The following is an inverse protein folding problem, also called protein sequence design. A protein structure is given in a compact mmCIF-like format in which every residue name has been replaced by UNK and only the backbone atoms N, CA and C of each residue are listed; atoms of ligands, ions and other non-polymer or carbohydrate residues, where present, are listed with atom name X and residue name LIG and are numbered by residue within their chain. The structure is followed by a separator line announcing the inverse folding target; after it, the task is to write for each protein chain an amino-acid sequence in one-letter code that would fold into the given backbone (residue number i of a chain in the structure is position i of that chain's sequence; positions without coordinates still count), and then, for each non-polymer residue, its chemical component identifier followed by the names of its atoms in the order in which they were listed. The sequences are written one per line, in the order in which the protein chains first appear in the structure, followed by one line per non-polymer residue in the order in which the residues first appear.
data_IF_549738112885
#
_entry.id   IF_549738112885
#
_cell.length_a   1.000
_cell.length_b   1.000
_cell.length_c   1.000
_cell.angle_alpha   90.00
_cell.angle_beta   90.00
_cell.angle_gamma   90.00
#
_symmetry.space_group_name_H-M   'P 1'
#
loop_
_entity.id
_entity.type
_entity.pdbx_description
1 polymer ?
#
# COMPACT_ATOMS: atom_id res chain seq x y z
N UNK A 1 40.87 -6.79 -3.28
CA UNK A 1 40.41 -6.95 -4.75
C UNK A 1 38.81 -6.19 -4.87
N UNK A 2 38.98 -5.51 -6.21
CA UNK A 2 37.80 -4.71 -6.05
C UNK A 2 37.21 -5.90 -6.86
N UNK A 3 36.20 -6.26 -6.75
CA UNK A 3 34.72 -7.43 -6.90
C UNK A 3 34.12 -6.32 -8.15
N UNK A 4 34.01 -6.64 -9.03
CA UNK A 4 33.63 -6.07 -10.76
C UNK A 4 32.32 -6.80 -10.71
N UNK A 5 31.23 -5.91 -9.93
CA UNK A 5 30.03 -6.72 -10.37
C UNK A 5 29.65 -6.57 -12.30
N UNK A 6 28.96 -7.89 -11.99
CA UNK A 6 28.50 -7.72 -13.52
C UNK A 6 27.53 -6.22 -13.75
N UNK A 7 27.55 -6.55 -15.21
CA UNK A 7 26.85 -5.17 -15.97
C UNK A 7 24.88 -5.12 -14.97
N UNK A 8 24.34 -6.62 -15.10
CA UNK A 8 22.94 -6.92 -14.70
C UNK A 8 23.24 -7.02 -12.75
N UNK A 9 23.96 -7.08 -12.54
CA UNK A 9 24.08 -6.81 -11.23
C UNK A 9 23.86 -5.04 -10.36
N UNK A 10 24.79 -4.50 -11.18
CA UNK A 10 25.53 -2.90 -11.12
C UNK A 10 23.44 -2.35 -11.36
N UNK A 11 23.18 -2.36 -12.65
CA UNK A 11 21.87 -1.87 -13.15
C UNK A 11 20.43 -2.40 -12.50
N UNK A 12 20.52 -3.43 -11.74
CA UNK A 12 20.02 -4.07 -10.39
C UNK A 12 20.15 -3.20 -8.97
N UNK A 13 21.09 -3.09 -8.83
CA UNK A 13 21.34 -2.14 -7.87
C UNK A 13 21.02 -0.21 -7.77
N UNK A 14 21.23 -0.18 -9.38
CA UNK A 14 20.73 1.10 -9.61
C UNK A 14 19.39 1.42 -9.67
N UNK A 15 18.66 0.21 -10.36
CA UNK A 15 17.20 0.52 -10.54
C UNK A 15 16.15 0.31 -9.08
N UNK A 16 16.77 -0.54 -8.04
CA UNK A 16 16.66 -0.73 -6.70
C UNK A 16 16.70 1.32 -6.08
N UNK A 17 17.81 1.69 -5.68
CA UNK A 17 18.13 3.02 -5.57
C UNK A 17 17.12 3.90 -6.22
N UNK A 18 16.54 3.76 -7.58
CA UNK A 18 15.43 4.68 -8.00
C UNK A 18 14.38 4.36 -7.57
N UNK A 19 14.08 2.79 -6.98
CA UNK A 19 12.29 2.36 -6.62
C UNK A 19 12.16 3.26 -5.04
N UNK A 20 13.55 2.95 -3.90
CA UNK A 20 13.48 3.60 -2.74
C UNK A 20 13.39 4.75 -3.09
N UNK A 21 13.73 6.01 -3.72
CA UNK A 21 13.04 7.14 -3.85
C UNK A 21 11.62 7.18 -4.50
N UNK A 22 11.17 6.65 -5.38
CA UNK A 22 10.19 6.87 -6.62
C UNK A 22 9.36 5.54 -6.14
N UNK A 23 8.04 5.46 -5.41
CA UNK A 23 7.37 4.36 -5.52
C UNK A 23 6.95 3.67 -7.11
N UNK A 24 6.95 4.41 -7.75
CA UNK A 24 6.32 4.03 -9.28
C UNK A 24 7.44 3.55 -9.72
N UNK A 25 8.81 3.74 -9.62
CA UNK A 25 10.02 3.19 -10.13
C UNK A 25 10.05 1.51 -8.92
N UNK A 26 10.12 1.46 -8.09
CA UNK A 26 9.57 0.14 -7.73
C UNK A 26 8.21 -0.75 -7.74
N UNK A 27 6.68 0.00 -8.68
CA UNK A 27 5.89 -0.83 -9.08
C UNK A 27 6.53 -2.05 -10.92
N UNK A 28 7.09 -0.39 -11.36
CA UNK A 28 7.80 -0.82 -12.42
C UNK A 28 8.60 -2.27 -12.95
N UNK A 29 9.79 -1.94 -11.66
CA UNK A 29 10.63 -2.65 -11.93
C UNK A 29 10.68 -4.14 -10.86
N UNK A 30 10.26 -3.89 -9.79
CA UNK A 30 10.17 -5.00 -8.85
C UNK A 30 9.19 -5.63 -8.41
N UNK A 31 7.62 -5.17 -8.87
CA UNK A 31 6.47 -5.33 -8.80
C UNK A 31 5.86 -6.42 -9.43
N UNK A 32 5.76 -8.43 -9.17
CA UNK A 32 5.08 -8.74 -9.71
C UNK A 32 3.51 -8.80 -9.52
N UNK A 33 2.70 -9.43 -10.29
CA UNK A 33 1.61 -9.81 -9.84
C UNK A 33 1.00 -11.18 -10.43
N UNK A 34 -0.07 -11.95 -9.85
CA UNK A 34 -0.44 -13.64 -10.37
C UNK A 34 -1.74 -12.94 -11.01
N UNK A 35 -1.75 -13.68 -12.12
CA UNK A 35 -3.08 -13.52 -13.28
C UNK A 35 -3.61 -14.78 -13.10
N UNK A 36 -4.42 -15.14 -12.84
CA UNK A 36 -5.32 -16.48 -12.18
C UNK A 36 -6.20 -17.33 -13.58
N UNK A 37 -6.20 -15.77 -14.42
CA UNK A 37 -6.86 -16.41 -15.71
C UNK A 37 -6.03 -16.50 -16.75
N UNK A 38 -4.75 -16.43 -16.81
CA UNK A 38 -3.46 -16.39 -17.83
C UNK A 38 -2.73 -17.76 -17.97
N UNK A 39 -3.14 -19.22 -17.75
CA UNK A 39 -2.40 -20.10 -17.46
C UNK A 39 -1.01 -20.54 -18.09
N UNK A 40 -0.90 -19.77 -19.04
CA UNK A 40 0.48 -19.52 -19.86
C UNK A 40 1.44 -19.05 -18.58
N UNK A 41 1.51 -17.97 -18.44
CA UNK A 41 1.93 -16.74 -17.74
C UNK A 41 0.92 -15.99 -16.88
N UNK A 42 0.82 -16.93 -15.86
CA UNK A 42 0.15 -16.25 -14.15
C UNK A 42 0.79 -15.16 -13.84
N UNK A 43 2.20 -15.39 -13.97
CA UNK A 43 2.86 -14.15 -12.76
C UNK A 43 3.54 -13.12 -14.18
N UNK A 44 3.34 -11.40 -13.71
CA UNK A 44 3.57 -10.90 -14.97
C UNK A 44 3.58 -9.68 -14.06
N UNK A 45 4.84 -8.76 -14.85
CA UNK A 45 4.99 -7.77 -13.80
C UNK A 45 4.24 -6.35 -14.16
N UNK A 46 4.01 -5.69 -13.35
CA UNK A 46 3.02 -4.97 -12.50
C UNK A 46 2.72 -4.12 -14.00
N UNK A 47 1.63 -3.50 -13.97
CA UNK A 47 1.47 -3.21 -16.10
C UNK A 47 1.31 -1.72 -15.83
N UNK A 48 2.40 -1.21 -15.12
CA UNK A 48 2.93 0.52 -15.00
C UNK A 48 2.25 1.00 -16.21
N UNK A 49 2.82 1.15 -17.37
CA UNK A 49 2.90 1.65 -18.80
C UNK A 49 1.52 1.67 -19.26
N UNK A 50 0.96 0.06 -19.30
CA UNK A 50 -0.14 -0.12 -20.14
C UNK A 50 -1.61 0.49 -19.14
N UNK A 51 -1.08 0.67 -17.90
CA UNK A 51 -2.15 1.03 -17.04
C UNK A 51 -1.70 2.56 -16.24
N UNK A 52 -1.88 3.88 -16.98
CA UNK A 52 -1.08 4.88 -16.39
C UNK A 52 -1.77 5.41 -14.94
N UNK A 53 -2.97 4.85 -14.51
CA UNK A 53 -3.46 5.55 -13.20
C UNK A 53 -2.88 4.49 -12.75
N UNK A 54 -2.03 3.42 -12.42
CA UNK A 54 -1.53 3.34 -11.61
C UNK A 54 -0.52 4.14 -11.12
N UNK A 55 0.45 4.87 -12.04
CA UNK A 55 1.74 5.45 -11.40
C UNK A 55 1.02 6.69 -11.26
N UNK A 56 -0.31 7.31 -11.36
CA UNK A 56 -0.76 8.56 -10.83
C UNK A 56 -1.46 8.36 -9.38
N UNK A 57 -2.04 6.74 -9.33
CA UNK A 57 -2.19 7.15 -8.03
C UNK A 57 -0.90 6.68 -6.70
N UNK A 58 0.19 6.03 -7.04
CA UNK A 58 1.04 5.74 -6.57
C UNK A 58 1.90 7.49 -6.28
N UNK A 59 2.13 8.45 -7.09
CA UNK A 59 2.64 10.15 -6.91
C UNK A 59 1.45 10.44 -5.99
N UNK A 60 0.37 10.42 -6.41
CA UNK A 60 -0.62 11.14 -5.07
C UNK A 60 -0.42 10.29 -3.65
N UNK A 61 -0.33 9.04 -3.73
CA UNK A 61 0.05 8.61 -2.80
C UNK A 61 1.46 8.63 -1.73
N UNK A 62 2.55 8.73 -2.68
CA UNK A 62 4.26 9.07 -2.03
C UNK A 62 3.52 10.85 -1.45
N UNK A 63 3.31 11.99 -2.54
CA UNK A 63 3.03 12.99 -2.44
C UNK A 63 2.38 13.15 -0.49
N UNK A 64 1.29 12.05 0.01
CA UNK A 64 0.61 12.29 0.80
C UNK A 64 1.63 11.76 1.87
N UNK A 65 2.49 10.66 1.54
CA UNK A 65 3.51 9.64 2.74
C UNK A 65 4.03 10.74 2.99
N UNK A 66 5.09 11.59 2.14
CA UNK A 66 5.69 12.49 2.44
C UNK A 66 5.58 13.85 3.06
N UNK A 67 4.15 14.08 3.26
CA UNK A 67 3.38 15.14 3.97
C UNK A 67 3.84 15.99 2.96
N UNK A 68 3.86 15.93 1.37
CA UNK A 68 3.71 17.26 0.48
C UNK A 68 2.50 17.49 -0.29
N UNK A 69 1.45 16.79 0.25
CA UNK A 69 -0.09 16.94 -0.37
C UNK A 69 -0.74 17.48 0.68
N UNK A 70 -1.20 18.96 -0.20
CA UNK A 70 -2.16 19.81 0.63
C UNK A 70 -3.45 19.73 -0.21
N UNK A 71 -4.23 19.39 0.84
CA UNK A 71 -5.70 20.21 -0.06
C UNK A 71 -6.13 21.44 0.83
N UNK A 72 -7.52 22.31 0.31
CA UNK A 72 -8.43 23.53 1.08
C UNK A 72 -9.50 22.79 1.50
N UNK A 73 -9.80 22.65 2.32
CA UNK A 73 -11.16 22.35 2.75
C UNK A 73 -12.17 23.42 2.01
N UNK A 74 -13.35 22.86 1.49
CA UNK A 74 -14.01 24.23 0.39
C UNK A 74 -15.11 24.95 1.16
N UNK A 75 -15.90 24.16 2.79
CA UNK A 75 -16.57 24.96 3.55
C UNK A 75 -15.57 26.10 4.42
N UNK A 76 -14.20 26.08 4.29
CA UNK A 76 -13.41 26.93 5.60
C UNK A 76 -12.72 28.00 4.91
N UNK A 77 -12.44 27.38 3.38
CA UNK A 77 -11.28 27.81 2.66
C UNK A 77 -10.15 27.65 3.65
N UNK A 78 -9.69 27.21 4.43
CA UNK A 78 -8.33 26.44 4.91
C UNK A 78 -7.60 25.49 4.44
N UNK A 79 -6.25 25.87 4.62
CA UNK A 79 -5.28 24.27 3.37
C UNK A 79 -5.00 23.93 4.38
N UNK A 80 -4.96 22.82 4.43
CA UNK A 80 -4.51 21.31 5.18
C UNK A 80 -3.78 20.57 4.80
N UNK A 81 -2.74 19.85 5.57
CA UNK A 81 -2.36 18.95 4.74
C UNK A 81 -3.16 17.15 4.60
N UNK A 82 -2.93 16.65 3.47
CA UNK A 82 -3.68 15.23 3.54
C UNK A 82 -3.04 14.23 3.61
N UNK A 83 -3.35 13.41 4.38
CA UNK A 83 -3.29 12.18 5.14
C UNK A 83 -3.74 10.62 4.93
N UNK A 84 -4.98 11.67 3.84
CA UNK A 84 -6.07 10.44 3.62
C UNK A 84 -6.67 10.38 2.35
N UNK A 85 -6.48 9.20 1.97
CA UNK A 85 -6.95 9.04 0.13
C UNK A 85 -8.16 8.14 0.48
N UNK A 86 -9.25 8.36 0.10
CA UNK A 86 -10.60 7.45 -0.26
C UNK A 86 -10.57 7.09 -1.57
N UNK A 87 -10.79 6.11 -2.09
CA UNK A 87 -11.15 5.65 -3.85
C UNK A 87 -11.74 4.71 -3.82
N UNK A 88 -13.26 5.12 -4.81
CA UNK A 88 -14.07 4.41 -5.39
C UNK A 88 -13.23 3.49 -6.92
N UNK A 89 -13.46 2.46 -6.44
CA UNK A 89 -12.68 2.10 -7.72
C UNK A 89 -13.63 0.91 -8.36
N UNK A 90 -13.40 0.57 -9.66
CA UNK A 90 -14.20 -0.63 -10.22
C UNK A 90 -13.48 -2.16 -10.22
N UNK A 91 -14.15 -2.81 -10.58
CA UNK A 91 -13.49 -4.22 -10.43
C UNK A 91 -12.19 -4.37 -11.23
N UNK A 92 -11.11 -5.28 -10.82
CA UNK A 92 -10.37 -5.74 -11.80
C UNK A 92 -9.12 -5.04 -12.43
N UNK A 93 -9.15 -3.22 -11.74
CA UNK A 93 -7.84 -2.43 -11.77
C UNK A 93 -6.83 -2.66 -11.21
N UNK A 94 -5.98 -3.70 -10.94
CA UNK A 94 -5.66 -3.84 -9.94
C UNK A 94 -4.66 -3.25 -8.21
N UNK A 95 -5.16 -2.02 -8.28
CA UNK A 95 -5.61 -1.42 -7.33
C UNK A 95 -4.96 -2.16 -5.52
N UNK A 96 -5.99 -3.15 -5.41
CA UNK A 96 -5.16 -3.65 -4.06
C UNK A 96 -4.00 -4.17 -4.33
N UNK A 97 -3.48 -4.47 -5.36
CA UNK A 97 -2.30 -5.29 -5.71
C UNK A 97 -1.37 -3.53 -5.60
N UNK A 98 -1.40 -2.89 -6.45
CA UNK A 98 -0.41 -1.24 -5.90
C UNK A 98 -0.63 -0.99 -4.44
N UNK A 99 -1.71 -0.60 -3.70
CA UNK A 99 -1.79 -0.33 -2.75
C UNK A 99 -1.17 -1.47 -1.42
N UNK A 100 -1.24 -2.67 -1.95
CA UNK A 100 0.13 -3.67 -1.40
C UNK A 100 1.47 -3.14 -1.33
N UNK A 101 1.93 -2.75 -2.85
CA UNK A 101 2.83 -2.90 -2.97
C UNK A 101 3.45 -1.70 -2.35
N UNK A 102 2.65 -0.42 -2.38
CA UNK A 102 2.98 0.65 -1.42
C UNK A 102 3.17 0.46 -0.35
N UNK A 103 2.59 0.00 0.39
CA UNK A 103 2.87 -1.10 1.79
C UNK A 103 3.79 -1.59 1.84
N UNK A 104 4.26 -2.74 1.03
CA UNK A 104 5.36 -3.23 1.08
C UNK A 104 7.16 -1.97 1.11
N UNK A 105 6.57 -1.33 -0.08
CA UNK A 105 7.74 -0.47 -0.40
C UNK A 105 7.61 0.77 1.00
N UNK A 106 7.04 1.11 1.94
CA UNK A 106 6.61 1.75 2.93
C UNK A 106 7.65 1.18 4.30
N UNK A 107 7.66 -0.41 3.69
CA UNK A 107 8.43 -1.15 5.25
C UNK A 107 9.49 -1.59 5.15
N UNK A 108 10.09 -1.89 3.62
CA UNK A 108 10.91 -2.36 3.33
C UNK A 108 12.25 -1.56 3.06
N UNK A 109 12.07 -0.04 2.56
CA UNK A 109 12.80 1.05 2.04
C UNK A 109 12.71 2.37 3.44
N UNK A 110 11.89 2.05 4.29
CA UNK A 110 11.84 2.66 5.37
C UNK A 110 12.01 2.35 7.05
N UNK A 111 12.93 3.00 7.67
CA UNK A 111 13.03 2.15 9.22
C UNK A 111 11.86 2.45 10.31
N UNK A 112 11.58 1.68 11.02
CA UNK A 112 10.30 2.16 12.55
C UNK A 112 9.08 2.27 11.78
N UNK A 113 8.83 1.82 10.48
CA UNK A 113 7.41 1.42 9.82
C UNK A 113 6.22 0.32 10.95
N UNK A 114 4.88 0.95 11.22
CA UNK A 114 3.93 -0.33 11.04
C UNK A 114 2.84 0.33 10.81
N UNK A 115 2.90 -0.60 9.37
CA UNK A 115 1.88 -0.26 8.11
C UNK A 115 0.69 -1.97 8.78
N UNK A 116 -0.42 -1.13 8.67
CA UNK A 116 -1.58 -2.23 8.78
C UNK A 116 -2.06 -2.45 7.68
N UNK A 117 -2.42 -3.59 6.82
CA UNK A 117 -3.56 -3.62 5.92
C UNK A 117 -4.81 -4.51 6.57
N UNK A 118 -5.84 -4.17 6.24
CA UNK A 118 -7.14 -4.01 6.97
C UNK A 118 -8.05 -4.71 5.84
N UNK A 119 -8.55 -5.11 6.05
CA UNK A 119 -9.81 -6.08 4.74
C UNK A 119 -10.95 -6.55 5.94
N UNK A 120 -12.24 -7.07 5.27
CA UNK A 120 -13.43 -7.14 6.35
C UNK A 120 -13.42 -8.69 7.05
N UNK A 121 -12.61 -9.52 6.42
CA UNK A 121 -12.70 -11.00 7.21
C UNK A 121 -10.92 -11.21 7.54
N UNK A 122 -10.84 -11.79 8.42
CA UNK A 122 -9.26 -12.56 8.64
C UNK A 122 -8.43 -12.91 7.72
N UNK A 123 -9.48 -13.64 6.97
CA UNK A 123 -9.37 -14.45 5.52
C UNK A 123 -8.71 -13.95 4.57
N UNK A 124 -9.60 -12.68 4.62
CA UNK A 124 -9.36 -12.09 2.82
C UNK A 124 -8.27 -10.73 3.48
N UNK A 125 -7.57 -10.73 4.70
CA UNK A 125 -6.81 -10.38 4.98
C UNK A 125 -5.09 -10.65 4.89
N UNK A 126 -5.30 -12.26 5.57
CA UNK A 126 -4.20 -12.94 5.35
C UNK A 126 -4.04 -13.53 4.27
N UNK A 127 -5.18 -14.43 3.73
CA UNK A 127 -4.82 -15.35 2.15
C UNK A 127 -3.39 -16.04 1.98
N UNK A 128 -3.34 -16.66 0.81
CA UNK A 128 -2.52 -17.69 0.56
C UNK A 128 -1.36 -16.63 -0.66
N UNK A 129 -0.05 -16.74 -0.15
CA UNK A 129 0.98 -16.63 -1.13
C UNK A 129 0.96 -17.37 -2.15
N UNK A 130 0.73 -18.49 -2.54
CA UNK A 130 0.99 -19.36 -3.60
C UNK A 130 -0.24 -19.03 -4.46
N UNK A 131 -0.89 -18.42 -4.39
CA UNK A 131 -2.42 -17.81 -5.83
C UNK A 131 -2.07 -16.33 -5.06
N UNK A 132 -1.57 -15.70 -4.51
CA UNK A 132 -1.55 -14.29 -4.35
C UNK A 132 -2.74 -13.83 -3.93
N UNK A 133 -3.24 -14.56 -3.21
CA UNK A 133 -4.86 -14.51 -2.18
C UNK A 133 -4.84 -13.98 -0.95
N UNK A 134 -5.82 -12.41 -0.71
CA UNK A 134 -5.69 -11.80 0.79
C UNK A 134 -4.45 -10.96 0.11
N UNK A 135 -4.50 -9.64 1.59
CA UNK A 135 -3.44 -8.67 1.54
C UNK A 135 -2.26 -9.18 1.84
N UNK A 136 -1.91 -9.74 2.61
CA UNK A 136 -0.85 -10.78 3.10
C UNK A 136 -0.15 -11.64 2.40
N UNK A 137 -1.52 -12.10 1.58
CA UNK A 137 -0.85 -13.57 0.67
C UNK A 137 -0.11 -12.58 -0.76
N UNK A 138 -0.90 -11.31 -0.93
CA UNK A 138 -0.06 -10.56 -1.85
C UNK A 138 1.23 -10.09 -1.73
N UNK A 139 1.78 -9.43 -0.88
CA UNK A 139 2.25 -8.77 -0.02
C UNK A 139 3.54 -9.82 -0.21
N UNK A 140 3.48 -11.00 0.52
CA UNK A 140 4.81 -12.74 0.59
C UNK A 140 4.94 -12.59 -1.43
N UNK A 141 3.40 -12.85 -1.73
CA UNK A 141 3.96 -13.04 -3.54
C UNK A 141 4.95 -12.33 -4.36
N UNK A 142 4.48 -10.55 -3.92
CA UNK A 142 5.41 -9.73 -4.49
C UNK A 142 6.86 -9.88 -3.74
N UNK A 143 6.96 -10.18 -2.46
CA UNK A 143 8.51 -10.29 -2.00
C UNK A 143 9.39 -11.31 -2.49
N UNK A 144 8.40 -12.20 -2.95
CA UNK A 144 9.14 -14.26 -3.09
C UNK A 144 9.37 -13.51 -4.68
N UNK A 145 8.49 -13.04 -5.92
CA UNK A 145 9.50 -12.98 -7.11
C UNK A 145 9.75 -11.35 -7.34
N UNK A 146 10.11 -11.00 -6.28
CA UNK A 146 10.91 -9.47 -6.40
C UNK A 146 12.47 -10.04 -6.76
N UNK A 147 12.22 -9.33 -7.95
CA UNK A 147 14.34 -9.35 -8.54
C UNK A 147 15.28 -8.85 -7.47
N UNK A 148 16.35 -9.86 -7.36
CA UNK A 148 17.52 -9.47 -6.25
C UNK A 148 17.16 -10.00 -4.80
N UNK A 149 15.66 -10.10 -4.83
CA UNK A 149 15.14 -10.22 -3.11
C UNK A 149 16.60 -11.06 -1.42
N UNK A 150 17.41 -11.90 -2.61
CA UNK A 150 18.02 -12.11 -1.20
C UNK A 150 19.19 -11.30 -0.48
N UNK A 151 19.73 -10.25 -1.69
CA UNK A 151 20.68 -9.15 -2.02
C UNK A 151 19.98 -8.09 -1.59
N UNK A 152 18.85 -7.56 -1.75
CA UNK A 152 18.08 -6.15 -1.83
C UNK A 152 17.02 -5.96 -0.35
N UNK A 153 16.39 -7.23 -0.55
CA UNK A 153 15.70 -7.15 0.80
C UNK A 153 15.84 -7.14 2.54
N UNK A 154 15.49 -7.02 3.21
CA UNK A 154 15.95 -6.73 4.15
C UNK A 154 15.54 -8.06 4.72
N UNK A 155 16.03 -8.53 6.00
CA UNK A 155 15.36 -9.84 6.80
C UNK A 155 14.71 -9.74 7.18
N UNK A 156 13.59 -10.71 6.80
CA UNK A 156 11.84 -10.73 6.74
C UNK A 156 11.85 -12.00 8.21
N UNK A 157 11.09 -12.41 9.12
CA UNK A 157 10.36 -12.94 9.46
C UNK A 157 8.75 -13.26 9.29
N UNK A 158 8.61 -14.08 8.82
CA UNK A 158 7.25 -14.39 8.58
C UNK A 158 6.49 -15.31 9.51
N UNK A 159 5.33 -14.31 10.00
CA UNK A 159 4.74 -14.99 10.72
C UNK A 159 2.82 -15.22 10.50
N UNK A 160 1.85 -15.90 11.09
CA UNK A 160 0.57 -15.81 10.35
C UNK A 160 -0.14 -14.81 9.96
N UNK A 161 0.38 -13.84 10.11
CA UNK A 161 -0.55 -12.45 9.87
C UNK A 161 0.33 -10.91 9.53
N UNK A 162 1.49 -11.23 9.90
CA UNK A 162 2.41 -10.25 9.59
C UNK A 162 3.89 -10.58 8.86
N UNK A 163 4.54 -9.61 8.81
CA UNK A 163 5.72 -9.68 7.85
C UNK A 163 6.93 -8.94 8.73
N UNK A 164 7.80 -9.16 9.52
CA UNK A 164 8.60 -8.89 11.12
C UNK A 164 10.13 -7.94 9.50
N UNK A 165 10.43 -6.72 9.37
CA UNK A 165 11.93 -6.70 8.76
C UNK A 165 12.64 -5.90 9.73
N UNK A 166 13.48 -7.65 10.31
CA UNK A 166 14.10 -7.03 11.50
C UNK A 166 14.95 -5.88 11.51
N UNK A 167 16.02 -5.93 10.14
CA UNK A 167 16.66 -5.05 10.01
C UNK A 167 16.60 -3.34 9.99
N UNK A 168 15.32 -2.80 9.24
CA UNK A 168 14.50 -2.04 9.36
C UNK A 168 13.36 -1.85 10.70
N UNK A 169 13.47 -2.32 11.95
CA UNK A 169 12.37 -2.39 12.65
C UNK A 169 10.98 -2.05 12.02
N UNK A 170 10.95 -2.68 11.06
CA UNK A 170 9.28 -2.19 10.57
C UNK A 170 8.55 -3.52 10.74
N UNK A 171 7.58 -3.46 10.17
CA UNK A 171 6.16 -4.52 9.99
C UNK A 171 4.79 -4.17 9.39
N UNK A 172 5.01 -5.06 8.35
CA UNK A 172 3.40 -5.06 7.92
C UNK A 172 2.29 -5.98 8.38
N UNK A 173 1.34 -5.82 8.84
CA UNK A 173 0.35 -6.45 10.13
C UNK A 173 -0.73 -6.65 8.93
N UNK A 174 -1.25 -7.73 8.73
CA UNK A 174 -2.49 -8.01 8.43
C UNK A 174 -3.68 -7.84 9.27
N UNK A 175 -4.73 -7.30 9.44
CA UNK A 175 -5.93 -7.46 10.34
C UNK A 175 -7.04 -7.45 9.55
N UNK A 176 -8.16 -8.26 10.11
CA UNK A 176 -9.83 -7.96 10.11
C UNK A 176 -9.87 -6.28 9.85
N UNK A 177 -11.39 -6.47 9.90
CA UNK A 177 -12.33 -5.26 10.17
C UNK A 177 -12.03 -4.64 11.43
N UNK A 178 -12.25 -3.59 11.85
CA UNK A 178 -12.70 -2.98 13.68
C UNK A 178 -11.70 -2.15 13.85
N UNK A 179 -11.68 -1.51 14.66
CA UNK A 179 -10.71 -0.21 15.52
C UNK A 179 -9.76 -0.59 16.55
N UNK A 180 -10.39 -1.73 17.07
CA UNK A 180 -9.36 -2.05 18.37
C UNK A 180 -7.86 -2.31 18.44
N UNK A 181 -7.42 -3.25 16.96
CA UNK A 181 -5.99 -3.15 17.37
C UNK A 181 -5.26 -1.96 16.48
N UNK A 182 -6.05 -1.13 15.33
CA UNK A 182 -5.32 0.34 15.17
C UNK A 182 -5.42 1.29 16.61
N UNK A 183 -6.24 1.12 17.39
CA UNK A 183 -6.08 2.28 18.69
C UNK A 183 -4.79 1.92 19.46
N UNK A 184 -4.59 0.64 19.51
CA UNK A 184 -3.95 -0.27 20.24
C UNK A 184 -2.19 0.16 20.10
N UNK A 185 -2.01 0.57 18.87
CA UNK A 185 -0.46 0.93 18.27
C UNK A 185 -0.54 2.31 17.54
N UNK A 186 0.58 2.84 17.74
CA UNK A 186 1.05 4.03 16.74
C UNK A 186 1.17 3.86 15.41
N UNK A 187 0.18 3.78 14.42
CA UNK A 187 0.43 2.90 13.21
C UNK A 187 0.92 4.13 12.25
N UNK A 188 2.13 3.85 11.46
CA UNK A 188 2.47 4.88 10.11
C UNK A 188 1.87 5.08 9.25
N UNK A 189 0.87 3.91 8.86
CA UNK A 189 0.02 4.12 7.82
C UNK A 189 -0.93 2.51 7.97
N UNK A 190 -2.07 3.03 7.25
CA UNK A 190 -3.17 2.21 7.13
C UNK A 190 -3.70 2.08 5.74
N UNK A 191 -3.93 0.79 5.32
CA UNK A 191 -4.51 0.58 4.05
C UNK A 191 -5.40 -0.50 4.48
N UNK A 192 -7.01 0.05 3.59
CA UNK A 192 -8.12 -0.52 4.05
C UNK A 192 -8.35 -1.22 2.38
N UNK A 193 -9.00 -2.52 2.36
CA UNK A 193 -9.50 -2.97 0.68
C UNK A 193 -10.84 -3.32 1.69
N UNK A 194 -11.53 -3.01 0.46
CA UNK A 194 -13.31 -3.18 0.52
C UNK A 194 -13.89 -2.23 1.35
N UNK A 195 -13.48 -1.04 1.80
CA UNK A 195 -13.78 -0.42 2.54
C UNK A 195 -15.16 -0.21 3.13
N UNK A 196 -16.40 -0.07 1.41
CA UNK A 196 -18.09 -0.34 1.27
C UNK A 196 -18.16 -1.12 1.98
N UNK A 197 -17.89 -2.34 2.22
CA UNK A 197 -18.50 -3.53 3.12
C UNK A 197 -18.26 -3.99 4.08
N UNK A 198 -17.38 -3.06 4.62
CA UNK A 198 -16.70 -3.41 6.22
C UNK A 198 -17.62 -2.45 7.28
N UNK A 199 -18.57 -3.79 8.12
CA UNK A 199 -19.34 -2.56 8.82
C UNK A 199 -18.50 -2.01 9.85
N UNK A 200 -17.49 -2.15 10.35
CA UNK A 200 -16.96 -1.52 11.31
C UNK A 200 -15.71 -0.20 10.75
N UNK A 201 -15.74 0.12 9.59
CA UNK A 201 -14.79 1.16 8.83
C UNK A 201 -14.82 2.48 9.19
N UNK A 202 -16.41 2.73 9.55
CA UNK A 202 -16.10 4.26 10.16
C UNK A 202 -15.34 4.23 11.52
N UNK A 203 -15.39 3.17 12.38
CA UNK A 203 -14.85 2.59 13.98
C UNK A 203 -13.27 2.61 13.59
N UNK A 204 -12.91 1.80 12.70
CA UNK A 204 -11.40 2.00 12.26
C UNK A 204 -10.93 3.32 11.71
N UNK A 205 -11.55 3.81 10.52
CA UNK A 205 -11.25 5.33 10.35
C UNK A 205 -10.81 6.18 11.25
N UNK A 206 -11.75 6.04 12.46
CA UNK A 206 -11.70 6.91 13.82
C UNK A 206 -10.56 6.59 14.32
N UNK A 207 -10.37 5.53 14.57
CA UNK A 207 -8.80 5.01 15.23
C UNK A 207 -7.49 4.92 15.07
N UNK A 208 -7.87 5.37 13.21
CA UNK A 208 -6.44 5.76 12.68
C UNK A 208 -6.26 7.47 12.95
N UNK A 209 -7.68 8.23 12.87
CA UNK A 209 -7.13 9.62 13.01
C UNK A 209 -6.19 10.24 14.00
N UNK A 210 -5.89 9.66 15.05
CA UNK A 210 -4.78 10.20 15.98
C UNK A 210 -3.20 10.35 15.23
N UNK A 211 -3.40 8.23 14.38
CA UNK A 211 -1.75 8.22 13.48
C UNK A 211 -1.73 9.20 12.66
N UNK A 212 -3.04 9.77 12.09
CA UNK A 212 -2.62 10.31 10.87
C UNK A 212 -2.67 11.51 11.25
N UNK A 213 -3.17 12.33 12.41
CA UNK A 213 -2.47 13.70 12.85
C UNK A 213 -0.89 13.93 13.53
N UNK A 214 -0.48 12.71 14.06
CA UNK A 214 0.94 12.32 14.42
C UNK A 214 1.90 11.91 12.86
N UNK A 215 1.52 11.91 11.99
CA UNK A 215 2.07 12.18 10.55
C UNK A 215 1.66 10.32 9.67
N UNK A 216 1.08 9.83 10.13
CA UNK A 216 0.76 8.37 9.59
C UNK A 216 0.34 9.05 8.27
N UNK A 217 -0.43 7.77 7.31
CA UNK A 217 -1.19 7.51 6.45
C UNK A 217 -2.26 6.68 6.40
N UNK A 218 -3.04 7.11 5.81
CA UNK A 218 -4.19 6.30 5.60
C UNK A 218 -4.51 6.26 4.19
N UNK A 219 -5.05 5.34 3.42
CA UNK A 219 -5.47 4.53 2.14
C UNK A 219 -6.54 3.77 1.90
N UNK A 220 -7.53 4.13 1.61
CA UNK A 220 -8.69 3.21 1.85
C UNK A 220 -10.06 3.22 0.11
N UNK A 221 -9.37 1.86 -0.22
CA UNK A 221 -10.27 1.70 -1.50
C UNK A 221 -11.46 0.35 -1.51
N UNK A 222 -12.59 0.65 -2.09
CA UNK A 222 -13.75 0.06 -2.42
C UNK A 222 -14.44 0.13 -3.53
N UNK A 223 -14.73 -0.83 -4.30
CA UNK A 223 -16.24 -0.63 -5.51
C UNK A 223 -17.09 0.35 -4.83
N UNK A 224 -18.18 0.82 -5.37
CA UNK A 224 -19.12 1.77 -4.65
C UNK A 224 -20.06 1.08 -3.96
N UNK A 225 -20.54 1.27 -3.12
CA UNK A 225 -21.35 1.14 -2.44
C UNK A 225 -22.26 2.36 -1.13
N UNK A 226 -23.18 2.50 -1.16
CA UNK A 226 -23.88 3.45 -0.39
C UNK A 226 -23.60 3.39 1.39
N UNK A 227 -22.84 4.17 1.90
CA UNK A 227 -22.49 4.64 3.21
C UNK A 227 -21.82 5.49 3.63
N UNK A 228 -20.87 5.23 4.61
CA UNK A 228 -19.91 6.32 5.45
C UNK A 228 -18.71 6.24 3.93
N UNK A 229 -18.16 5.40 3.56
CA UNK A 229 -17.44 5.28 2.84
C UNK A 229 -17.51 5.96 1.88
N UNK A 230 -18.41 5.87 0.89
CA UNK A 230 -19.16 7.10 -0.40
C UNK A 230 -18.86 8.59 0.36
N UNK A 231 -19.05 8.57 1.39
CA UNK A 231 -19.85 9.86 2.09
C UNK A 231 -18.53 10.57 1.93
N UNK A 232 -17.46 9.88 2.62
CA UNK A 232 -16.05 10.16 2.38
C UNK A 232 -15.21 10.47 1.46
N UNK A 233 -15.32 9.61 0.60
CA UNK A 233 -15.28 10.02 -0.81
C UNK A 233 -15.75 11.35 -1.94
N UNK A 234 -17.06 11.36 -1.52
CA UNK A 234 -17.58 12.86 -2.05
C UNK A 234 -16.70 14.01 -1.26
N UNK A 235 -16.57 14.01 0.02
CA UNK A 235 -16.16 15.62 0.87
C UNK A 235 -14.58 15.27 -0.04
N UNK A 236 -13.73 13.92 -0.06
CA UNK A 236 -12.35 14.23 -0.59
C UNK A 236 -12.47 14.67 -2.14
N UNK A 237 -13.23 14.59 -3.10
CA UNK A 237 -13.65 15.02 -4.27
C UNK A 237 -13.55 16.51 -3.79
N UNK A 238 -14.64 16.77 -3.25
CA UNK A 238 -14.50 18.47 -3.01
C UNK A 238 -13.58 19.21 -2.33
N UNK A 239 -12.75 18.86 -1.29
CA UNK A 239 -11.28 19.05 -1.02
C UNK A 239 -10.71 19.15 -2.00
N UNK A 240 -10.16 18.15 -3.45
CA UNK A 240 -9.59 18.34 -4.35
C UNK A 240 -9.57 19.11 -5.26
N UNK A 241 -11.29 19.16 -5.60
CA UNK A 241 -11.88 20.64 -7.05
C UNK A 241 -11.19 21.69 -6.00
N UNK A 242 -11.15 21.84 -4.75
CA UNK A 242 -11.17 23.44 -4.11
C UNK A 242 -9.88 23.76 -3.81
N UNK A 243 -8.51 23.02 -4.58
CA UNK A 243 -7.48 23.39 -4.07
C UNK A 243 -6.82 23.72 -5.47
#
# INVERSE_FOLDING_TARGET
MVSTFSDEETLLRYRWELARRDPVEFLRYFVFTFDQHDLDRPIKPMPVEERPHLAAIARVWHKMWAGNLWLRNPATGKVQRCRGIAEEKSRQVMQSWEYIALCVWDVIFHQGRLVFMQSKREEDAIGNEAGGTGLLGRAKFILSHLPGKQVLVPRMVSRANKLEFTEMNSVLWAIPEGGDIIRSHTASGVFSDECAFQPEFESAFTAAMPSLRGGGWFAGVSTPDPGFFRDLCEDRKAEAQAA
#
